data_IF_974789754757
#
_entry.id   IF_974789754757
#
_cell.length_a   1.000
_cell.length_b   1.000
_cell.length_c   1.000
_cell.angle_alpha   90.00
_cell.angle_beta   90.00
_cell.angle_gamma   90.00
#
_symmetry.space_group_name_H-M   'P 1'
#
loop_
_entity.id
_entity.type
_entity.pdbx_description
1 polymer ?
#
# COMPACT_ATOMS: atom_id res chain seq x y z
N UNK A 1 -14.73 -56.94 -13.15
CA UNK A 1 -14.57 -55.18 -13.00
C UNK A 1 -15.71 -54.95 -13.36
N UNK A 2 -16.56 -54.37 -12.39
CA UNK A 2 -18.29 -53.65 -12.75
C UNK A 2 -18.11 -52.15 -13.23
N UNK A 3 -18.07 -51.98 -14.51
CA UNK A 3 -18.10 -50.83 -15.19
C UNK A 3 -18.57 -50.10 -14.62
N UNK A 4 -19.70 -50.41 -13.88
CA UNK A 4 -20.99 -48.80 -13.37
C UNK A 4 -20.34 -48.44 -12.04
N UNK A 5 -18.96 -49.20 -11.38
CA UNK A 5 -18.34 -48.66 -10.31
C UNK A 5 -17.46 -47.77 -10.27
N UNK A 6 -16.65 -48.18 -11.88
CA UNK A 6 -15.38 -47.53 -12.12
C UNK A 6 -16.01 -46.58 -12.47
N UNK A 7 -16.90 -46.17 -13.67
CA UNK A 7 -17.86 -44.64 -13.96
C UNK A 7 -18.02 -43.72 -12.76
N UNK A 8 -18.90 -44.33 -11.62
CA UNK A 8 -18.91 -43.92 -10.57
C UNK A 8 -18.04 -43.07 -9.95
N UNK A 9 -17.15 -43.75 -10.14
CA UNK A 9 -15.43 -43.37 -9.33
C UNK A 9 -14.79 -41.65 -10.06
N UNK A 10 -14.81 -42.12 -11.32
CA UNK A 10 -14.88 -40.92 -12.18
C UNK A 10 -15.33 -39.86 -12.41
N UNK A 11 -16.64 -40.33 -12.20
CA UNK A 11 -17.48 -38.94 -11.70
C UNK A 11 -17.66 -38.23 -10.83
N UNK A 12 -17.10 -38.70 -8.98
CA UNK A 12 -16.88 -38.51 -8.11
C UNK A 12 -15.39 -37.32 -8.22
N UNK A 13 -14.46 -38.38 -8.69
CA UNK A 13 -12.85 -37.39 -8.80
C UNK A 13 -13.37 -36.10 -9.48
N UNK A 14 -14.08 -35.84 -10.52
CA UNK A 14 -14.43 -34.96 -11.67
C UNK A 14 -14.46 -33.91 -10.94
N UNK A 15 -15.28 -34.07 -9.78
CA UNK A 15 -16.35 -33.10 -9.36
C UNK A 15 -15.31 -32.47 -7.88
N UNK A 16 -14.54 -33.45 -7.39
CA UNK A 16 -13.86 -33.04 -6.26
C UNK A 16 -12.49 -31.89 -6.65
N UNK A 17 -12.16 -32.39 -8.04
CA UNK A 17 -11.16 -31.73 -8.74
C UNK A 17 -12.12 -30.52 -9.20
N UNK A 18 -12.90 -30.72 -9.48
CA UNK A 18 -13.42 -28.88 -10.30
C UNK A 18 -13.74 -28.22 -8.56
N UNK A 19 -14.32 -29.16 -7.69
CA UNK A 19 -14.04 -28.54 -6.06
C UNK A 19 -12.89 -27.31 -5.81
N UNK A 20 -11.79 -27.98 -5.86
CA UNK A 20 -10.74 -27.55 -5.89
C UNK A 20 -9.85 -26.39 -6.74
N UNK A 21 -10.45 -26.36 -7.87
CA UNK A 21 -10.36 -25.43 -9.34
C UNK A 21 -11.16 -23.86 -8.98
N UNK A 22 -12.07 -24.01 -8.42
CA UNK A 22 -12.63 -23.26 -7.86
C UNK A 22 -11.97 -22.77 -6.75
N UNK A 23 -11.71 -23.53 -5.83
CA UNK A 23 -11.18 -22.63 -4.38
C UNK A 23 -9.82 -22.36 -4.91
N UNK A 24 -9.00 -22.92 -5.87
CA UNK A 24 -7.29 -22.05 -6.31
C UNK A 24 -8.27 -20.91 -6.84
N UNK A 25 -9.36 -20.83 -7.73
CA UNK A 25 -9.30 -19.64 -8.48
C UNK A 25 -9.67 -18.46 -7.42
N UNK A 26 -10.29 -18.70 -6.26
CA UNK A 26 -10.70 -17.59 -5.43
C UNK A 26 -9.48 -17.66 -4.57
N UNK A 27 -8.73 -18.16 -3.94
CA UNK A 27 -7.71 -18.06 -3.51
C UNK A 27 -6.88 -17.19 -4.24
N UNK A 28 -6.70 -17.39 -5.40
CA UNK A 28 -5.94 -16.22 -6.47
C UNK A 28 -6.53 -14.88 -6.69
N UNK A 29 -7.96 -14.94 -6.47
CA UNK A 29 -8.32 -13.52 -6.61
C UNK A 29 -8.27 -12.69 -5.28
N UNK A 30 -8.40 -13.21 -4.17
CA UNK A 30 -8.00 -12.77 -3.04
C UNK A 30 -6.31 -12.52 -3.22
N UNK A 31 -5.29 -13.76 -3.75
CA UNK A 31 -4.36 -12.91 -3.59
C UNK A 31 -3.93 -11.67 -4.64
N UNK A 32 -4.95 -11.51 -5.68
CA UNK A 32 -4.53 -10.56 -6.41
C UNK A 32 -5.19 -9.10 -5.70
N UNK A 33 -6.69 -8.92 -5.09
CA UNK A 33 -7.14 -8.33 -4.09
C UNK A 33 -6.22 -7.57 -3.20
N UNK A 34 -5.52 -8.43 -2.26
CA UNK A 34 -4.58 -7.85 -1.45
C UNK A 34 -2.95 -7.54 -2.16
N UNK A 35 -2.72 -7.85 -3.13
CA UNK A 35 -1.51 -7.42 -4.06
C UNK A 35 -1.68 -6.04 -4.48
N UNK A 36 -2.83 -5.72 -4.87
CA UNK A 36 -3.88 -4.17 -5.57
C UNK A 36 -3.87 -3.26 -4.40
N UNK A 37 -4.49 -3.94 -3.02
CA UNK A 37 -4.42 -2.62 -1.88
C UNK A 37 -3.20 -2.57 -1.31
N UNK A 38 -1.87 -3.20 -1.42
CA UNK A 38 -0.47 -3.12 -1.23
C UNK A 38 0.04 -2.16 -2.42
N UNK A 39 -0.67 -2.17 -3.30
CA UNK A 39 -0.14 -1.42 -4.34
C UNK A 39 -0.38 0.37 -3.84
N UNK A 40 -1.91 0.01 -4.09
CA UNK A 40 -2.76 1.35 -3.31
C UNK A 40 -1.72 1.96 -2.03
N UNK A 41 -1.66 1.30 -1.28
CA UNK A 41 -1.16 1.72 0.16
C UNK A 41 0.17 2.40 -0.24
N UNK A 42 1.26 1.83 -0.76
CA UNK A 42 2.78 2.21 -1.13
C UNK A 42 2.35 2.99 -2.09
N UNK A 43 1.67 3.83 -3.19
CA UNK A 43 1.17 4.76 -3.80
C UNK A 43 1.01 5.87 -3.12
N UNK A 44 0.25 5.66 -1.99
CA UNK A 44 -0.33 7.36 -0.87
C UNK A 44 0.91 7.34 -0.25
N UNK A 45 1.86 6.12 0.29
CA UNK A 45 2.85 6.32 1.21
C UNK A 45 4.11 6.90 0.68
N UNK A 46 4.04 6.84 -0.74
CA UNK A 46 5.27 7.64 -1.20
C UNK A 46 4.69 8.98 -1.66
N UNK A 47 3.62 9.54 -2.11
CA UNK A 47 3.38 10.68 -2.34
C UNK A 47 3.28 11.64 -0.82
N UNK A 48 2.64 11.09 0.25
CA UNK A 48 3.05 11.83 1.44
C UNK A 48 4.01 11.53 2.33
N UNK A 49 4.92 10.65 1.91
CA UNK A 49 6.29 11.04 2.36
C UNK A 49 7.07 11.53 1.57
N UNK A 50 6.62 12.05 0.09
CA UNK A 50 7.29 13.16 -0.58
C UNK A 50 6.88 14.71 -0.01
N UNK A 51 5.26 14.95 0.65
CA UNK A 51 5.07 15.82 1.03
C UNK A 51 5.98 16.12 2.02
N UNK A 52 6.30 15.15 3.28
CA UNK A 52 6.69 15.49 4.38
C UNK A 52 8.36 15.81 4.48
N UNK A 53 9.10 15.05 3.28
CA UNK A 53 10.08 15.80 2.92
C UNK A 53 10.14 17.16 2.28
N UNK A 54 9.38 17.94 1.66
CA UNK A 54 9.13 18.93 0.83
C UNK A 54 8.88 20.08 1.87
N UNK A 55 8.11 19.79 2.52
CA UNK A 55 7.53 20.87 3.86
C UNK A 55 8.42 21.64 4.37
N UNK A 56 9.73 20.81 5.22
CA UNK A 56 10.55 21.93 5.42
C UNK A 56 11.17 23.20 4.39
N UNK A 57 11.79 22.40 3.20
CA UNK A 57 12.09 23.39 2.11
C UNK A 57 11.74 24.91 1.68
N UNK A 58 9.87 24.61 1.60
CA UNK A 58 8.67 25.08 1.45
C UNK A 58 8.82 25.90 2.40
N UNK A 59 8.55 25.89 3.68
CA UNK A 59 8.59 26.80 4.78
C UNK A 59 9.78 27.57 5.52
N UNK A 60 11.23 27.27 4.75
CA UNK A 60 12.28 27.93 4.61
C UNK A 60 12.89 28.88 3.73
N UNK A 61 12.08 28.57 2.40
CA UNK A 61 11.81 29.63 1.46
C UNK A 61 10.90 30.08 1.48
N UNK A 62 9.87 29.63 1.98
CA UNK A 62 8.90 31.14 2.30
C UNK A 62 9.33 32.48 2.97
N UNK A 63 9.67 31.44 4.38
CA UNK A 63 10.69 32.41 5.60
C UNK A 63 12.06 33.65 4.71
N UNK A 64 12.66 33.16 3.73
CA UNK A 64 13.43 33.65 3.26
C UNK A 64 13.00 34.87 2.58
N UNK A 65 11.84 34.12 1.54
CA UNK A 65 11.62 35.46 0.70
C UNK A 65 11.36 36.56 1.63
N UNK A 66 10.18 36.14 2.65
CA UNK A 66 9.60 37.28 3.78
C UNK A 66 10.30 37.85 4.58
N UNK A 67 12.05 37.97 4.95
CA UNK A 67 12.57 38.81 5.51
C UNK A 67 13.29 39.43 3.89
N UNK A 68 13.33 38.56 2.61
CA UNK A 68 14.30 39.52 1.81
C UNK A 68 12.99 41.37 1.38
N UNK A 69 11.39 40.44 1.42
CA UNK A 69 10.95 41.81 1.33
C UNK A 69 10.75 42.37 2.27
N UNK A 70 10.63 42.35 3.31
CA UNK A 70 10.18 43.26 4.35
C UNK A 70 12.03 43.65 4.21
N UNK A 71 13.18 43.60 4.32
CA UNK A 71 14.39 44.30 4.01
C UNK A 71 14.08 45.66 2.49
N UNK A 72 13.54 45.02 1.95
CA UNK A 72 12.95 45.83 0.77
C UNK A 72 12.26 47.39 0.83
N UNK A 73 11.07 46.75 2.11
CA UNK A 73 9.80 47.64 2.51
C UNK A 73 10.75 48.95 3.61
N UNK A 74 11.26 48.10 4.74
CA UNK A 74 11.87 49.16 5.23
C UNK A 74 13.25 49.99 4.60
N UNK A 75 13.65 49.79 3.21
CA UNK A 75 14.67 50.76 2.51
C UNK A 75 13.76 51.57 2.20
N UNK A 76 12.48 51.48 1.87
CA UNK A 76 12.16 52.49 1.10
C UNK A 76 10.56 53.29 1.51
N UNK A 77 10.58 53.14 2.92
CA UNK A 77 9.60 53.71 3.66
C UNK A 77 9.95 54.35 5.03
N UNK A 78 10.67 55.81 4.82
CA UNK A 78 11.03 56.71 5.89
C UNK A 78 9.65 57.09 7.29
N UNK A 79 9.93 56.24 7.88
CA UNK A 79 9.04 55.98 9.53
C UNK A 79 8.44 54.92 9.92
N UNK A 80 8.63 53.49 9.12
CA UNK A 80 7.70 52.47 9.21
C UNK A 80 8.41 51.38 10.25
N UNK A 81 9.65 51.07 10.88
CA UNK A 81 10.20 50.27 11.29
C UNK A 81 9.12 49.16 12.27
N UNK A 82 8.62 49.71 13.19
CA UNK A 82 7.32 48.99 14.27
C UNK A 82 6.90 48.16 13.37
N UNK A 83 6.10 48.80 12.19
CA UNK A 83 4.69 47.91 11.63
C UNK A 83 5.65 47.07 10.40
N UNK A 84 6.82 47.46 9.76
CA UNK A 84 7.64 46.42 8.77
C UNK A 84 7.79 45.48 9.92
N UNK A 85 8.42 45.63 10.88
CA UNK A 85 8.79 44.12 12.00
C UNK A 85 7.95 43.38 12.59
N UNK A 86 6.36 43.90 12.34
CA UNK A 86 4.98 42.92 12.75
C UNK A 86 4.90 42.23 11.75
N UNK A 87 4.60 43.38 10.40
CA UNK A 87 4.57 42.57 8.94
C UNK A 87 5.25 41.31 8.32
N UNK A 88 6.73 41.53 8.74
CA UNK A 88 7.84 40.51 8.64
C UNK A 88 7.58 39.23 9.61
N UNK A 89 7.26 39.34 10.86
CA UNK A 89 7.18 38.40 11.92
C UNK A 89 5.59 37.65 11.56
N UNK A 90 4.61 38.50 10.97
CA UNK A 90 3.56 37.85 10.74
C UNK A 90 3.69 37.39 9.49
N UNK A 91 4.14 37.41 8.64
CA UNK A 91 4.66 37.29 7.13
C UNK A 91 5.67 35.60 7.15
N UNK A 92 6.30 35.24 8.36
CA UNK A 92 7.14 34.38 8.54
C UNK A 92 6.14 33.49 9.35
N UNK A 93 5.77 33.56 10.35
CA UNK A 93 5.20 32.95 11.44
C UNK A 93 4.08 32.27 10.76
N UNK A 94 3.07 32.83 9.80
CA UNK A 94 2.05 32.08 9.21
C UNK A 94 2.91 30.67 8.63
N UNK A 95 3.71 31.12 7.35
CA UNK A 95 3.95 29.81 6.77
C UNK A 95 5.08 28.64 7.56
N UNK A 96 5.89 28.78 9.06
CA UNK A 96 6.01 28.13 9.77
C UNK A 96 4.86 27.34 10.27
N UNK A 97 4.62 27.83 10.56
CA UNK A 97 3.27 27.26 11.85
C UNK A 97 2.16 26.80 10.79
N UNK A 98 1.58 26.75 9.83
CA UNK A 98 1.30 26.05 8.53
C UNK A 98 1.75 25.32 8.12
N UNK A 99 3.35 25.26 7.80
CA UNK A 99 4.29 24.00 7.15
C UNK A 99 4.81 22.64 8.44
N UNK A 100 4.58 23.84 9.72
CA UNK A 100 4.88 22.73 10.84
C UNK A 100 3.93 21.75 11.03
N UNK A 101 2.15 22.37 11.13
CA UNK A 101 1.09 21.59 10.78
C UNK A 101 0.95 20.55 10.02
N UNK A 102 1.41 21.02 8.68
CA UNK A 102 1.35 20.13 7.76
C UNK A 102 2.47 18.79 7.80
N UNK A 103 3.56 19.23 8.06
CA UNK A 103 4.53 18.13 8.42
C UNK A 103 3.75 17.13 9.57
N UNK A 104 3.35 17.86 10.13
CA UNK A 104 2.91 16.99 11.75
C UNK A 104 2.01 16.16 10.94
N UNK A 105 0.55 16.60 10.21
CA UNK A 105 -0.10 15.52 9.58
C UNK A 105 0.46 14.71 8.65
N UNK A 106 1.22 15.28 8.07
CA UNK A 106 1.98 13.93 7.32
C UNK A 106 2.93 13.38 7.74
N UNK A 107 3.44 13.46 8.84
CA UNK A 107 4.37 12.18 9.87
C UNK A 107 3.44 11.62 9.76
N UNK A 108 1.91 11.74 11.35
CA UNK A 108 1.30 11.15 11.21
C UNK A 108 0.47 9.88 10.16
N UNK A 109 0.40 10.55 9.11
CA UNK A 109 -0.51 9.87 7.79
C UNK A 109 0.52 8.65 7.19
N UNK A 110 2.17 9.12 7.30
CA UNK A 110 2.94 8.39 7.10
C UNK A 110 3.56 7.70 7.90
N UNK A 111 3.09 7.30 9.46
CA UNK A 111 3.32 6.63 10.23
C UNK A 111 2.27 5.70 10.35
N UNK A 112 0.93 5.94 10.16
CA UNK A 112 -0.13 5.28 9.87
C UNK A 112 0.09 3.83 8.33
N UNK A 113 0.38 4.53 7.43
CA UNK A 113 0.67 4.15 6.14
C UNK A 113 1.86 2.95 6.06
N UNK A 114 2.79 3.18 7.13
CA UNK A 114 3.55 2.29 6.94
C UNK A 114 2.69 1.18 7.82
N UNK A 115 2.32 1.29 8.75
CA UNK A 115 1.82 0.24 9.33
C UNK A 115 0.60 -0.45 8.73
N UNK A 116 0.26 -0.01 7.95
CA UNK A 116 -1.17 -0.29 7.06
C UNK A 116 -0.34 -1.58 6.02
N UNK A 117 0.73 -0.86 5.39
CA UNK A 117 1.71 -1.38 4.37
C UNK A 117 2.14 -3.05 4.90
N UNK A 118 2.73 -2.84 6.67
CA UNK A 118 3.06 -3.93 7.05
C UNK A 118 1.85 -5.46 6.85
N UNK A 119 0.72 -5.10 7.59
CA UNK A 119 -0.74 -5.73 7.55
C UNK A 119 -0.97 -6.08 5.92
N UNK A 120 -0.41 -4.82 5.10
CA UNK A 120 -1.27 -5.44 3.79
C UNK A 120 0.29 -6.67 2.99
N UNK A 121 1.38 -6.53 3.21
CA UNK A 121 2.38 -7.44 2.96
C UNK A 121 2.27 -8.57 4.09
N UNK A 122 1.79 -8.77 5.27
CA UNK A 122 1.47 -9.68 5.62
C UNK A 122 0.51 -10.80 4.94
N UNK A 123 -1.15 -10.39 4.54
CA UNK A 123 -2.48 -10.48 4.15
C UNK A 123 -1.89 -11.12 2.78
N UNK A 124 -0.90 -10.44 1.65
CA UNK A 124 -0.37 -10.57 0.87
C UNK A 124 0.53 -11.90 1.04
N UNK A 125 1.27 -12.26 2.10
CA UNK A 125 1.69 -13.69 2.41
C UNK A 125 0.91 -14.80 2.92
N UNK A 126 0.61 -14.35 3.43
CA UNK A 126 -1.05 -15.91 3.68
C UNK A 126 -1.86 -15.98 2.45
N UNK A 127 -2.39 -15.01 1.96
CA UNK A 127 -2.77 -15.50 0.66
C UNK A 127 -1.91 -16.40 -0.79
N UNK A 128 -0.46 -16.05 -0.67
CA UNK A 128 0.30 -16.43 -0.99
C UNK A 128 0.50 -18.05 -1.10
N UNK A 129 0.28 -18.47 0.59
CA UNK A 129 0.44 -19.48 1.31
C UNK A 129 -0.61 -19.98 1.04
N UNK A 130 -2.01 -19.54 0.80
CA UNK A 130 -3.29 -20.37 0.02
C UNK A 130 -3.19 -20.76 -1.11
N UNK A 131 -2.86 -20.31 -1.45
CA UNK A 131 -2.38 -20.22 -3.31
C UNK A 131 -1.90 -21.93 -3.21
N UNK A 132 -0.58 -21.30 -2.82
CA UNK A 132 0.18 -22.75 -2.97
C UNK A 132 0.00 -23.98 -2.18
N UNK A 133 -1.03 -24.05 -1.50
CA UNK A 133 -1.89 -24.89 -0.86
C UNK A 133 -2.13 -25.64 -1.25
N UNK A 134 -3.74 -25.05 -2.08
CA UNK A 134 -4.56 -24.85 -3.21
C UNK A 134 -4.26 -25.66 -4.57
N UNK A 135 -2.57 -25.49 -5.17
CA UNK A 135 -2.12 -25.73 -5.68
C UNK A 135 -1.54 -27.29 -5.46
N UNK A 136 -0.98 -27.27 -4.68
CA UNK A 136 -0.30 -28.52 -4.30
C UNK A 136 -0.93 -29.88 -4.18
N UNK A 137 -2.51 -29.40 -3.19
CA UNK A 137 -3.81 -30.33 -2.74
C UNK A 137 -4.53 -30.68 -4.85
N UNK A 138 -4.68 -30.05 -5.33
CA UNK A 138 -4.69 -29.66 -6.80
C UNK A 138 -3.78 -31.32 -7.71
N UNK A 139 -2.65 -31.15 -7.47
CA UNK A 139 -1.51 -31.88 -7.51
C UNK A 139 -1.28 -33.05 -7.24
N UNK A 140 -1.75 -33.06 -6.02
CA UNK A 140 -2.11 -34.61 -4.98
C UNK A 140 -3.16 -35.11 -5.53
N UNK A 141 -4.60 -34.05 -5.77
CA UNK A 141 -5.40 -35.21 -6.67
C UNK A 141 -5.12 -35.31 -7.66
N UNK A 142 -4.42 -35.11 -8.34
CA UNK A 142 -4.05 -35.54 -9.75
C UNK A 142 -3.25 -36.86 -9.65
N UNK A 143 -2.05 -36.58 -9.59
CA UNK A 143 -1.27 -37.60 -9.21
C UNK A 143 -1.76 -38.98 -8.21
N UNK A 144 -2.86 -38.59 -7.46
CA UNK A 144 -3.31 -40.03 -6.84
C UNK A 144 -4.21 -40.58 -7.93
N UNK A 145 -4.79 -39.88 -8.48
CA UNK A 145 -5.59 -40.56 -9.79
C UNK A 145 -5.00 -41.38 -10.60
N UNK A 146 -3.74 -40.64 -11.22
CA UNK A 146 -2.94 -41.48 -12.22
C UNK A 146 -2.54 -42.48 -11.63
N UNK A 147 -1.61 -42.53 -10.26
CA UNK A 147 -1.45 -43.73 -9.46
C UNK A 147 -1.85 -44.83 -9.44
N UNK A 148 -3.74 -44.86 -9.23
CA UNK A 148 -4.60 -45.70 -8.73
C UNK A 148 -4.85 -46.44 -10.70
N UNK A 149 -4.60 -45.41 -11.59
CA UNK A 149 -4.33 -45.89 -13.06
C UNK A 149 -3.19 -46.54 -13.73
N UNK A 150 -1.86 -46.35 -12.93
CA UNK A 150 -0.71 -47.38 -13.56
C UNK A 150 -0.70 -48.53 -13.81
N UNK A 151 -0.45 -49.04 -14.76
CA UNK A 151 -0.63 -50.54 -14.71
C UNK A 151 0.59 -51.16 -13.79
N UNK A 152 0.05 -51.94 -12.45
CA UNK A 152 1.02 -52.51 -11.43
C UNK A 152 1.59 -53.73 -12.44
N UNK A 153 3.15 -53.93 -12.86
CA UNK A 153 3.82 -54.76 -13.04
C UNK A 153 4.04 -56.03 -12.08
#
# INVERSE_FOLDING_TARGET
MNATAEYQSILRHASDVEALRVRQRDAVEAAGNAAHDLHAVQGQLRTWSTVQAMTPFTAVGAAIAAVIIGLLLTSVLPGGTLHVGALTLLAIGGPITVGAVVFQVASARVARLRHETMNARSAVNLSDIAVRDAEKRLEDATDGYWARKRPTN
#
